data_IF_527135403579
#
_entry.id   IF_527135403579
#
_cell.length_a   1.000
_cell.length_b   1.000
_cell.length_c   1.000
_cell.angle_alpha   90.00
_cell.angle_beta   90.00
_cell.angle_gamma   90.00
#
_symmetry.space_group_name_H-M   'P 1'
#
loop_
_entity.id
_entity.type
_entity.pdbx_description
1 polymer ?
#
# COMPACT_ATOMS: atom_id res chain seq x y z
N UNK A 1 4.50 18.06 -37.79
CA UNK A 1 5.62 18.47 -36.95
C UNK A 1 5.55 17.16 -35.93
N UNK A 2 6.03 16.17 -35.81
CA UNK A 2 6.36 15.42 -34.98
C UNK A 2 7.34 15.67 -33.69
N UNK A 3 6.14 16.43 -32.07
CA UNK A 3 6.62 16.56 -30.93
C UNK A 3 7.07 15.63 -30.41
N UNK A 4 8.41 15.23 -29.96
CA UNK A 4 9.43 13.77 -29.11
C UNK A 4 8.32 13.61 -28.02
N UNK A 5 7.66 12.24 -27.56
CA UNK A 5 7.48 11.68 -26.35
C UNK A 5 8.40 11.75 -25.55
N UNK A 6 8.73 12.53 -24.70
CA UNK A 6 9.24 12.70 -23.02
C UNK A 6 8.47 11.90 -22.32
N UNK A 7 7.78 10.72 -22.79
CA UNK A 7 7.77 9.90 -21.42
C UNK A 7 8.64 9.43 -20.05
N UNK A 8 8.98 10.52 -19.83
CA UNK A 8 9.81 10.02 -18.52
C UNK A 8 8.89 9.38 -17.50
N UNK A 9 9.16 7.96 -17.57
CA UNK A 9 8.87 6.75 -16.77
C UNK A 9 8.48 7.16 -15.67
N UNK A 10 7.37 7.49 -15.84
CA UNK A 10 6.51 7.17 -14.27
C UNK A 10 6.25 6.07 -13.83
N UNK A 11 7.45 6.16 -13.05
CA UNK A 11 7.49 4.66 -12.38
C UNK A 11 6.00 5.01 -10.62
N UNK A 12 5.26 5.27 -11.64
CA UNK A 12 4.43 5.18 -10.51
C UNK A 12 3.76 4.20 -9.90
N UNK A 13 4.80 3.84 -8.59
CA UNK A 13 4.92 3.39 -7.01
C UNK A 13 2.85 3.19 -7.25
N UNK A 14 2.89 1.89 -7.44
CA UNK A 14 1.10 2.04 -6.66
C UNK A 14 1.17 2.31 -5.03
N UNK A 15 1.09 3.18 -4.76
CA UNK A 15 0.63 3.64 -3.40
C UNK A 15 -0.24 2.77 -3.12
N UNK A 16 -0.36 1.89 -1.76
CA UNK A 16 -1.48 1.47 -1.21
C UNK A 16 -2.06 1.82 -0.16
N UNK A 17 -3.31 2.24 0.26
CA UNK A 17 -3.24 2.70 1.51
C UNK A 17 -4.01 1.63 2.62
N UNK A 18 -3.60 1.53 3.58
CA UNK A 18 -3.79 0.28 4.66
C UNK A 18 -4.76 1.51 5.97
N UNK A 19 -5.71 0.96 5.92
CA UNK A 19 -6.39 1.02 7.56
C UNK A 19 -6.70 0.24 8.75
N UNK A 20 -5.90 0.53 9.68
CA UNK A 20 -6.39 -0.39 10.91
C UNK A 20 -7.94 -0.28 11.63
N UNK A 21 -8.54 -1.09 11.93
CA UNK A 21 -9.33 -1.08 13.00
C UNK A 21 -8.72 -0.35 14.41
N UNK A 22 -7.62 -0.75 15.02
CA UNK A 22 -7.45 -0.10 16.26
C UNK A 22 -6.01 0.55 15.92
N UNK A 23 -5.78 1.98 15.96
CA UNK A 23 -4.59 2.80 15.83
C UNK A 23 -3.51 2.57 16.29
N UNK A 24 -3.50 2.01 18.08
CA UNK A 24 -2.84 1.52 18.84
C UNK A 24 -1.57 -0.02 18.18
N UNK A 25 -1.89 -0.09 17.36
CA UNK A 25 -1.13 -1.06 16.53
C UNK A 25 -0.38 -0.49 14.88
N UNK A 26 -0.82 1.47 14.88
CA UNK A 26 0.22 1.57 13.51
C UNK A 26 1.17 1.64 13.41
N UNK A 27 2.18 1.80 14.97
CA UNK A 27 3.66 1.86 14.72
C UNK A 27 4.16 0.32 14.47
N UNK A 28 3.18 -0.43 15.11
CA UNK A 28 3.76 -2.21 15.14
C UNK A 28 3.57 -3.00 13.53
N UNK A 29 2.51 -2.40 13.17
CA UNK A 29 2.31 -3.04 11.72
C UNK A 29 3.65 -2.36 10.99
N UNK A 30 3.55 -1.04 10.66
CA UNK A 30 4.83 0.02 10.30
C UNK A 30 5.79 -1.09 10.44
N UNK A 31 6.34 -1.03 11.70
CA UNK A 31 7.48 -1.91 11.88
C UNK A 31 7.66 -2.94 10.93
N UNK A 32 6.61 -3.89 11.68
CA UNK A 32 6.36 -5.50 10.92
C UNK A 32 6.76 -5.33 9.31
N UNK A 33 5.86 -4.63 8.86
CA UNK A 33 6.36 -4.12 7.05
C UNK A 33 7.37 -4.13 7.11
N UNK A 34 8.20 -2.56 7.57
CA UNK A 34 9.43 -2.65 7.43
C UNK A 34 10.50 -3.61 7.26
N UNK A 35 10.11 -4.52 8.35
CA UNK A 35 11.34 -5.33 8.79
C UNK A 35 11.03 -6.01 7.62
N UNK A 36 9.98 -6.57 6.82
CA UNK A 36 10.19 -7.58 5.76
C UNK A 36 10.53 -6.73 4.44
N UNK A 37 11.35 -5.11 4.22
CA UNK A 37 11.41 -4.56 3.29
C UNK A 37 10.61 -3.75 2.53
N UNK A 38 9.50 -3.89 3.18
CA UNK A 38 8.40 -2.79 2.46
C UNK A 38 8.69 -1.36 3.05
N UNK A 39 8.68 -1.01 2.09
CA UNK A 39 8.38 0.94 2.16
C UNK A 39 7.17 1.19 2.89
N UNK A 40 7.08 2.03 3.80
CA UNK A 40 5.96 2.02 4.59
C UNK A 40 6.01 3.39 5.14
N UNK A 41 4.62 4.29 4.95
CA UNK A 41 4.92 5.76 5.56
C UNK A 41 3.15 5.48 6.63
N UNK A 42 3.84 6.03 7.81
CA UNK A 42 2.47 6.78 8.64
C UNK A 42 2.05 7.66 7.97
N UNK A 43 0.75 7.65 7.36
CA UNK A 43 -0.07 8.84 7.13
C UNK A 43 -0.91 9.73 8.28
N UNK A 44 -1.55 8.63 9.01
CA UNK A 44 -2.24 9.28 10.35
C UNK A 44 -2.36 7.89 11.23
N UNK A 45 -2.93 8.14 12.31
CA UNK A 45 -3.16 7.24 13.19
C UNK A 45 -3.99 6.15 12.71
N UNK A 46 -3.92 5.04 12.46
CA UNK A 46 -4.34 3.74 12.41
C UNK A 46 -4.68 3.84 9.88
N UNK A 47 -3.88 4.89 10.00
CA UNK A 47 -3.68 4.80 8.77
C UNK A 47 -2.24 4.45 8.03
N UNK A 48 -1.62 3.89 7.55
CA UNK A 48 -0.52 3.37 6.71
C UNK A 48 -0.65 3.61 4.99
N UNK A 49 0.59 4.14 4.37
CA UNK A 49 0.49 4.13 2.74
C UNK A 49 1.69 3.00 2.67
N UNK A 50 1.55 2.08 1.48
CA UNK A 50 2.97 1.31 1.30
C UNK A 50 2.74 1.20 -0.28
N UNK A 51 4.60 1.67 -0.49
CA UNK A 51 5.04 1.79 -1.82
C UNK A 51 4.77 0.28 -2.15
N UNK A 52 4.20 0.09 -3.36
CA UNK A 52 4.18 -1.19 -3.69
C UNK A 52 5.58 -0.82 -5.31
N UNK A 53 6.26 -2.03 -5.52
CA UNK A 53 7.05 -2.42 -6.56
C UNK A 53 5.64 -2.55 -7.78
N UNK A 54 6.01 -2.05 -8.83
CA UNK A 54 5.10 -2.28 -10.09
C UNK A 54 5.06 -3.50 -10.67
N UNK A 55 4.02 -4.27 -10.10
CA UNK A 55 3.62 -5.39 -10.73
C UNK A 55 2.57 -6.28 -9.46
N UNK A 56 1.67 -7.49 -10.30
CA UNK A 56 0.57 -8.62 -9.29
C UNK A 56 1.50 -9.21 -8.63
N UNK A 57 2.58 -9.29 -8.30
CA UNK A 57 3.57 -10.19 -7.56
C UNK A 57 3.35 -9.44 -5.82
N UNK A 58 3.93 -7.77 -6.16
CA UNK A 58 3.74 -7.09 -4.52
C UNK A 58 2.57 -7.33 -3.76
N UNK A 59 1.43 -6.82 -4.47
CA UNK A 59 0.20 -6.79 -3.83
C UNK A 59 -0.25 -8.21 -3.19
N UNK A 60 0.02 -9.37 -4.07
CA UNK A 60 -0.19 -10.74 -3.61
C UNK A 60 0.14 -10.91 -2.65
N UNK A 61 1.93 -10.23 -2.45
CA UNK A 61 2.48 -10.61 -1.34
C UNK A 61 2.50 -9.93 -0.03
N UNK A 62 1.97 -8.45 -0.16
CA UNK A 62 1.63 -8.08 1.11
C UNK A 62 0.59 -9.06 1.57
N UNK A 63 -0.31 -8.76 0.78
CA UNK A 63 -1.66 -10.11 0.98
C UNK A 63 -1.07 -11.47 2.18
N UNK A 64 0.43 -11.78 2.05
CA UNK A 64 0.30 -12.74 2.78
C UNK A 64 0.90 -12.13 3.91
N UNK A 65 1.49 -11.17 3.98
CA UNK A 65 2.10 -10.41 5.13
C UNK A 65 0.78 -9.93 5.80
N UNK A 66 -0.34 -9.80 5.31
CA UNK A 66 -1.17 -9.18 6.36
C UNK A 66 -2.27 -10.52 6.55
N UNK A 67 -2.38 -11.19 6.26
CA UNK A 67 -2.50 -12.30 6.99
C UNK A 67 -1.56 -13.02 8.33
N UNK A 68 -0.11 -12.98 7.64
CA UNK A 68 0.47 -13.29 9.07
C UNK A 68 0.33 -12.54 9.90
N UNK A 69 0.31 -11.15 10.18
CA UNK A 69 -0.06 -10.30 11.16
C UNK A 69 -1.28 -10.35 12.19
N UNK A 70 -2.07 -10.97 10.75
CA UNK A 70 -3.49 -11.47 11.72
C UNK A 70 -4.10 -12.40 12.68
N UNK A 71 -2.66 -13.43 12.17
CA UNK A 71 -2.56 -14.38 13.25
C UNK A 71 -2.16 -13.30 14.06
N UNK A 72 -0.88 -12.79 14.25
CA UNK A 72 -0.45 -12.58 15.80
C UNK A 72 -1.24 -11.48 16.23
N UNK A 73 -2.19 -10.62 15.80
CA UNK A 73 -2.97 -9.69 15.92
C UNK A 73 -4.43 -9.99 15.94
N UNK A 74 -4.88 -10.09 16.29
CA UNK A 74 -6.72 -11.17 16.16
C UNK A 74 -7.37 -9.52 16.16
N UNK A 75 -7.02 -9.25 16.98
CA UNK A 75 -7.54 -7.62 17.40
C UNK A 75 -7.68 -6.29 16.38
N UNK A 76 -6.95 -6.88 15.75
CA UNK A 76 -6.11 -5.45 14.49
C UNK A 76 -6.21 -6.06 12.98
N UNK A 77 -7.47 -5.83 12.55
CA UNK A 77 -8.09 -6.18 11.38
C UNK A 77 -7.56 -4.61 10.46
N UNK A 78 -7.12 -4.91 9.67
CA UNK A 78 -6.61 -4.09 8.55
C UNK A 78 -7.49 -4.37 7.27
N UNK A 79 -7.83 -3.44 6.80
CA UNK A 79 -8.46 -3.49 5.27
C UNK A 79 -7.75 -2.02 4.14
N UNK A 80 -7.48 -2.86 3.26
CA UNK A 80 -6.79 -2.08 2.27
C UNK A 80 -7.74 -1.28 1.20
N UNK A 81 -7.53 -0.18 1.13
CA UNK A 81 -7.75 1.14 0.33
C UNK A 81 -6.85 0.96 -1.07
N UNK A 82 -7.50 0.62 -2.31
CA UNK A 82 -6.87 1.17 -3.23
C UNK A 82 -7.48 2.38 -3.77
N UNK A 83 -6.70 3.05 -3.63
CA UNK A 83 -6.48 4.49 -4.52
C UNK A 83 -5.97 4.17 -6.40
N UNK A 84 -7.27 3.44 -6.66
CA UNK A 84 -7.18 2.97 -7.98
C UNK A 84 -8.26 4.16 -8.11
N UNK A 85 -7.49 5.22 -8.39
CA UNK A 85 -7.90 6.69 -9.27
C UNK A 85 -8.76 5.98 -10.49
N UNK A 86 -10.08 5.77 -10.50
CA UNK A 86 -10.90 5.41 -11.64
C UNK A 86 -10.65 6.32 -12.51
N UNK A 87 -10.16 5.87 -13.82
CA UNK A 87 -10.53 6.39 -14.80
C UNK A 87 -12.12 6.82 -14.96
N UNK A 88 -11.91 8.31 -14.92
CA UNK A 88 -13.24 8.61 -15.06
C UNK A 88 -13.86 8.56 -17.06
N UNK A 89 -14.81 7.68 -16.77
CA UNK A 89 -15.84 7.48 -18.02
C UNK A 89 -15.74 8.79 -18.94
N UNK A 90 -15.00 9.42 -19.95
CA UNK A 90 -14.72 10.48 -21.13
C UNK A 90 -16.24 9.47 -21.33
N UNK A 91 -17.62 10.54 -21.37
CA UNK A 91 -18.46 11.01 -22.41
C UNK A 91 -18.67 11.20 -23.55
#
# INVERSE_FOLDING_TARGET
MSTFRTARWDTRVAALQLCLSDPSYTDRLATFLTSLGQTVLVAAPGVLEVDLAPGVSARNELGIYLRVWKVLYPDASVHIDSNDEGEAPAA
#
